data_IF_647392004014
#
_entry.id   IF_647392004014
#
_cell.length_a   1.000
_cell.length_b   1.000
_cell.length_c   1.000
_cell.angle_alpha   90.00
_cell.angle_beta   90.00
_cell.angle_gamma   90.00
#
_symmetry.space_group_name_H-M   'P 1'
#
loop_
_entity.id
_entity.type
_entity.pdbx_description
1 polymer ?
#
# COMPACT_ATOMS: atom_id res chain seq x y z
N UNK A 1 8.43 -22.59 21.40
CA UNK A 1 8.47 -21.03 21.59
C UNK A 1 8.79 -20.46 20.17
N UNK A 2 10.17 -20.87 19.47
CA UNK A 2 10.21 -20.52 17.76
C UNK A 2 9.37 -20.22 16.88
N UNK A 3 8.54 -21.18 16.72
CA UNK A 3 7.79 -20.90 15.40
C UNK A 3 6.36 -19.78 15.32
N UNK A 4 6.19 -19.89 16.76
CA UNK A 4 5.05 -18.90 16.82
C UNK A 4 6.00 -17.25 16.64
N UNK A 5 6.83 -17.07 16.89
CA UNK A 5 7.58 -15.84 16.87
C UNK A 5 7.74 -15.36 15.67
N UNK A 6 8.47 -16.79 14.45
CA UNK A 6 8.60 -16.33 13.20
C UNK A 6 7.35 -16.33 12.19
N UNK A 7 6.15 -17.02 12.83
CA UNK A 7 4.96 -16.71 12.11
C UNK A 7 4.41 -15.65 12.53
N UNK A 8 4.87 -14.44 13.70
CA UNK A 8 4.28 -13.63 13.99
C UNK A 8 5.31 -11.99 12.94
N UNK A 9 6.48 -12.83 13.26
CA UNK A 9 7.00 -11.69 12.21
C UNK A 9 7.42 -11.75 10.63
N UNK A 10 6.69 -12.77 10.19
CA UNK A 10 6.42 -13.01 8.66
C UNK A 10 5.33 -12.50 8.74
N UNK A 11 4.43 -12.20 9.49
CA UNK A 11 2.74 -11.39 9.34
C UNK A 11 3.13 -10.21 9.49
N UNK A 12 4.27 -9.68 10.00
CA UNK A 12 4.44 -8.27 9.88
C UNK A 12 5.24 -7.95 8.62
N UNK A 13 6.15 -8.31 8.50
CA UNK A 13 6.48 -8.25 7.03
C UNK A 13 5.40 -7.93 5.73
N UNK A 14 4.11 -8.77 5.82
CA UNK A 14 3.55 -9.27 5.12
C UNK A 14 2.71 -7.46 5.22
N UNK A 15 2.08 -7.09 6.48
CA UNK A 15 1.53 -6.07 6.93
C UNK A 15 2.07 -4.92 5.99
N UNK A 16 3.44 -4.53 6.72
CA UNK A 16 4.16 -3.51 6.20
C UNK A 16 3.87 -3.55 4.55
N UNK A 17 3.88 -4.17 3.71
CA UNK A 17 4.06 -4.44 2.18
C UNK A 17 2.77 -4.09 2.17
N UNK A 18 1.70 -4.87 2.53
CA UNK A 18 0.53 -4.12 2.37
C UNK A 18 -0.24 -3.06 3.05
N UNK A 19 0.62 -2.27 3.91
CA UNK A 19 0.39 -0.73 4.61
C UNK A 19 0.47 -0.31 3.13
N UNK A 20 1.98 -0.24 2.31
CA UNK A 20 2.38 0.67 1.25
C UNK A 20 1.80 0.45 -0.02
N UNK A 21 0.96 -0.75 0.00
CA UNK A 21 0.08 -1.16 -1.43
C UNK A 21 -1.04 0.03 -1.18
N UNK A 22 -1.42 -0.47 0.00
CA UNK A 22 -3.00 0.42 0.71
C UNK A 22 -2.97 1.89 0.62
N UNK A 23 -1.77 2.48 1.05
CA UNK A 23 -1.52 3.76 0.77
C UNK A 23 -1.35 4.14 -0.23
N UNK A 24 -0.76 3.52 -1.65
CA UNK A 24 -1.04 3.88 -3.17
C UNK A 24 -2.33 3.73 -3.24
N UNK A 25 -3.25 2.51 -3.18
CA UNK A 25 -4.17 2.55 -3.74
C UNK A 25 -5.63 3.40 -3.42
N UNK A 26 -5.45 3.88 -1.65
CA UNK A 26 -6.35 4.75 -1.41
C UNK A 26 -5.87 6.47 -1.52
N UNK A 27 -4.50 7.00 -1.55
CA UNK A 27 -3.96 8.15 -1.67
C UNK A 27 -3.33 8.59 -2.17
N UNK A 28 -3.16 7.88 -3.70
CA UNK A 28 -3.13 7.99 -4.46
C UNK A 28 -3.91 8.33 -5.98
N UNK A 29 -3.66 9.70 -6.62
CA UNK A 29 -5.08 9.37 -7.81
C UNK A 29 -4.89 8.32 -8.68
N UNK A 30 -3.86 8.07 -9.01
CA UNK A 30 -3.64 6.27 -9.82
C UNK A 30 -2.80 5.56 -9.55
N UNK A 31 -3.18 5.39 -8.20
CA UNK A 31 -2.19 4.19 -7.27
C UNK A 31 -2.10 3.26 -8.08
N UNK A 32 -3.29 2.51 -8.49
CA UNK A 32 -3.27 1.20 -9.36
C UNK A 32 -2.29 1.30 -10.58
N UNK A 33 -2.28 2.30 -11.30
CA UNK A 33 -1.41 2.16 -12.25
C UNK A 33 0.10 2.05 -11.76
N UNK A 34 0.28 3.18 -10.96
CA UNK A 34 1.65 3.06 -10.22
C UNK A 34 1.97 2.05 -9.95
N UNK A 35 1.19 0.98 -9.31
CA UNK A 35 1.26 -0.33 -8.86
C UNK A 35 1.30 -1.31 -9.97
N UNK A 36 1.19 -0.72 -11.19
CA UNK A 36 1.41 -1.72 -12.16
C UNK A 36 2.56 -0.99 -13.53
N UNK A 37 3.28 -0.57 -12.77
CA UNK A 37 4.50 -0.04 -13.47
C UNK A 37 4.78 0.47 -14.77
N UNK A 38 2.87 1.46 -14.80
CA UNK A 38 2.38 2.65 -15.80
C UNK A 38 2.45 3.88 -15.80
N UNK A 39 2.73 4.10 -14.91
CA UNK A 39 2.78 5.57 -13.84
C UNK A 39 4.02 5.85 -13.57
N UNK A 40 4.78 6.61 -12.94
CA UNK A 40 5.84 7.04 -12.54
C UNK A 40 5.79 7.05 -10.81
N UNK A 41 6.78 6.30 -10.08
CA UNK A 41 6.40 6.36 -8.66
C UNK A 41 6.81 7.36 -8.29
N UNK A 42 5.56 7.82 -6.91
CA UNK A 42 5.67 9.08 -6.38
C UNK A 42 7.13 9.48 -5.64
N UNK A 43 7.37 10.36 -5.44
CA UNK A 43 8.64 11.15 -4.97
C UNK A 43 8.27 10.98 -3.52
N UNK A 44 9.50 11.23 -2.45
CA UNK A 44 9.33 11.15 -1.46
C UNK A 44 8.91 12.48 -0.61
N UNK A 45 8.51 13.83 -1.39
CA UNK A 45 7.20 14.29 -1.51
C UNK A 45 5.68 14.03 -1.00
N UNK A 46 5.55 13.59 -2.63
CA UNK A 46 4.15 12.68 -2.10
C UNK A 46 3.88 12.02 -1.64
N UNK A 47 4.54 11.00 -1.03
CA UNK A 47 4.61 9.92 -0.38
C UNK A 47 4.60 10.69 1.13
N UNK A 48 5.36 11.25 1.57
CA UNK A 48 5.02 12.39 2.78
C UNK A 48 3.28 12.94 3.09
N UNK A 49 3.08 13.54 1.80
CA UNK A 49 1.80 14.00 1.75
C UNK A 49 0.63 12.93 1.74
N UNK A 50 1.04 12.03 0.98
CA UNK A 50 -0.27 11.09 1.28
C UNK A 50 -0.09 10.57 2.25
N UNK A 51 0.79 9.74 3.31
CA UNK A 51 0.85 9.72 4.68
C UNK A 51 0.22 10.68 5.54
N UNK A 52 0.45 12.44 4.94
CA UNK A 52 -0.35 13.03 6.03
C UNK A 52 -1.80 13.26 5.71
N UNK A 53 -2.32 12.57 4.78
CA UNK A 53 -3.89 12.13 4.28
C UNK A 53 -4.66 11.04 4.86
N UNK A 54 -3.47 9.86 4.71
CA UNK A 54 -4.12 8.97 5.50
C UNK A 54 -4.34 9.04 6.88
N UNK A 55 -3.51 9.72 7.59
CA UNK A 55 -3.12 9.63 9.15
C UNK A 55 -4.11 10.58 10.03
N UNK A 56 -4.77 12.02 9.08
CA UNK A 56 -5.62 12.97 9.32
C UNK A 56 -4.25 13.67 9.52
N UNK A 57 -4.70 14.80 9.17
CA UNK A 57 -3.99 15.94 9.44
C UNK A 57 -4.19 16.13 11.46
N UNK A 58 -2.87 15.33 11.75
CA UNK A 58 -2.71 15.82 13.43
C UNK A 58 -2.64 17.25 13.30
N UNK A 59 -3.34 18.02 14.34
CA UNK A 59 -3.41 19.54 14.39
C UNK A 59 -2.35 19.74 15.07
N UNK A 60 -2.00 20.74 14.62
CA UNK A 60 -0.59 21.08 14.87
C UNK A 60 -0.08 20.74 16.56
N UNK A 61 0.99 19.85 16.30
CA UNK A 61 1.20 19.55 17.72
C UNK A 61 1.61 21.06 18.44
N UNK A 62 1.37 22.08 19.07
CA UNK A 62 1.86 22.87 19.73
C UNK A 62 2.44 22.42 20.82
N UNK A 63 3.61 22.26 20.97
CA UNK A 63 4.94 22.02 21.91
C UNK A 63 4.80 23.33 22.95
N UNK A 64 3.66 22.92 23.84
CA UNK A 64 3.73 23.85 24.77
C UNK A 64 5.62 24.16 25.42
N UNK A 65 5.73 25.80 25.42
CA UNK A 65 6.76 25.86 25.83
C UNK A 65 8.20 25.88 24.89
N UNK A 66 8.50 25.03 23.84
CA UNK A 66 9.56 24.94 22.59
C UNK A 66 9.44 25.96 21.76
N UNK A 67 10.88 25.97 21.22
CA UNK A 67 10.40 27.28 20.21
C UNK A 67 9.94 26.46 19.07
N UNK A 68 8.82 27.56 17.94
CA UNK A 68 8.28 26.59 17.35
C UNK A 68 9.50 26.05 16.03
N UNK A 69 8.61 24.89 15.40
CA UNK A 69 9.93 24.00 14.85
C UNK A 69 9.17 24.94 13.30
N UNK A 70 10.43 25.09 12.76
CA UNK A 70 10.39 25.86 11.47
C UNK A 70 10.09 24.87 10.52
N UNK A 71 9.00 25.59 9.45
CA UNK A 71 7.79 24.74 8.74
C UNK A 71 9.16 24.12 7.66
N UNK A 72 10.31 24.28 7.01
CA UNK A 72 11.51 23.77 6.92
C UNK A 72 11.49 22.12 7.15
N UNK A 73 12.08 22.70 8.60
CA UNK A 73 12.64 21.32 8.74
C UNK A 73 11.48 20.20 9.54
N UNK A 74 9.74 20.56 9.90
CA UNK A 74 8.92 19.74 9.71
C UNK A 74 9.22 19.37 8.71
N UNK A 75 8.94 19.92 7.31
CA UNK A 75 9.13 19.28 5.88
C UNK A 75 10.26 18.31 5.60
N UNK A 76 11.53 18.59 6.05
CA UNK A 76 12.29 17.61 6.32
C UNK A 76 12.14 16.36 6.76
N UNK A 77 11.67 16.42 7.93
CA UNK A 77 11.51 15.48 9.08
C UNK A 77 10.70 14.11 7.86
N UNK A 78 9.40 14.89 7.74
CA UNK A 78 8.16 14.07 7.07
C UNK A 78 8.56 13.43 5.91
N UNK A 79 9.87 14.10 4.61
CA UNK A 79 10.54 13.45 3.99
C UNK A 79 11.46 11.89 4.42
N UNK A 80 12.22 12.73 5.32
CA UNK A 80 12.86 11.27 5.66
C UNK A 80 11.92 10.33 6.36
N UNK A 81 10.66 10.79 7.19
CA UNK A 81 9.98 10.05 7.39
C UNK A 81 9.19 8.83 6.13
N UNK A 82 9.05 9.73 5.06
CA UNK A 82 8.24 8.88 3.61
C UNK A 82 9.24 7.64 3.35
N UNK A 83 10.38 8.35 3.46
CA UNK A 83 11.99 7.75 2.68
C UNK A 83 11.83 6.28 4.08
N UNK A 84 12.07 6.55 4.77
CA UNK A 84 12.03 5.42 5.98
C UNK A 84 11.07 4.57 5.86
N UNK A 85 9.47 4.71 5.64
CA UNK A 85 8.11 3.90 5.55
C UNK A 85 8.93 3.00 4.07
N UNK A 86 9.21 3.74 2.92
CA UNK A 86 9.42 2.76 2.21
C UNK A 86 10.47 1.95 2.05
N UNK A 87 11.51 2.27 2.25
CA UNK A 87 12.70 1.43 2.92
C UNK A 87 12.27 -0.32 2.80
N UNK A 88 11.09 -0.29 3.88
CA UNK A 88 10.90 -1.89 3.76
C UNK A 88 10.52 -2.47 2.68
N UNK A 89 10.60 -2.04 1.19
CA UNK A 89 10.67 -2.64 -0.39
C UNK A 89 11.52 -2.65 -0.46
N UNK A 90 12.76 -2.12 -0.52
CA UNK A 90 14.21 -2.56 -0.64
C UNK A 90 14.62 -3.84 -0.26
N UNK A 91 14.60 -3.76 1.07
CA UNK A 91 15.04 -5.31 1.37
C UNK A 91 14.30 -6.69 0.22
N UNK A 92 13.02 -6.27 -0.60
CA UNK A 92 12.50 -7.33 -1.46
C UNK A 92 12.22 -7.28 -3.10
N UNK A 93 13.73 -6.56 -2.71
CA UNK A 93 13.84 -5.81 -4.67
C UNK A 93 12.99 -4.73 -5.03
N UNK A 94 12.84 -3.93 -4.12
CA UNK A 94 12.26 -2.26 -4.20
C UNK A 94 10.88 -2.57 -4.73
N UNK A 95 10.86 -1.09 -5.67
CA UNK A 95 9.29 -1.03 -6.35
C UNK A 95 9.29 -2.49 -7.67
N UNK A 96 10.27 -2.57 -7.76
CA UNK A 96 10.54 -3.59 -9.34
C UNK A 96 9.70 -4.43 -9.29
N UNK A 97 10.34 -5.13 -7.46
CA UNK A 97 9.53 -6.38 -7.30
C UNK A 97 8.16 -6.58 -6.67
N UNK A 98 7.19 -5.62 -6.57
CA UNK A 98 6.06 -4.85 -6.21
C UNK A 98 5.42 -5.23 -7.85
N UNK A 99 6.02 -4.32 -8.49
CA UNK A 99 5.28 -3.80 -10.09
C UNK A 99 5.29 -5.74 -10.24
N UNK A 100 6.21 -6.37 -10.51
CA UNK A 100 6.35 -7.81 -10.66
C UNK A 100 5.28 -8.39 -10.05
N UNK A 101 5.16 -8.53 -8.63
CA UNK A 101 3.98 -9.05 -8.56
C UNK A 101 2.45 -8.97 -8.41
N UNK A 102 2.26 -7.53 -8.80
CA UNK A 102 1.24 -7.12 -9.13
C UNK A 102 0.89 -7.47 -10.46
N UNK A 103 1.87 -7.42 -11.63
CA UNK A 103 1.54 -7.98 -12.88
C UNK A 103 1.59 -9.68 -13.02
N UNK A 104 2.26 -10.30 -12.17
CA UNK A 104 1.75 -12.33 -11.90
C UNK A 104 0.81 -12.52 -11.01
N UNK A 105 0.40 -11.43 -10.22
CA UNK A 105 -0.84 -11.83 -9.61
C UNK A 105 -2.31 -11.03 -11.07
N UNK A 106 -2.00 -10.53 -11.31
CA UNK A 106 -2.61 -10.07 -12.77
C UNK A 106 -2.79 -11.44 -13.56
N UNK A 107 -1.72 -12.14 -13.69
CA UNK A 107 -2.15 -13.51 -14.67
C UNK A 107 -2.48 -14.44 -14.06
N UNK A 108 -2.49 -14.40 -12.75
CA UNK A 108 -2.84 -15.47 -11.62
C UNK A 108 -4.36 -15.30 -11.68
N UNK A 109 -4.65 -14.09 -11.33
CA UNK A 109 -6.02 -13.91 -10.88
C UNK A 109 -7.00 -12.64 -11.60
N UNK A 110 -7.30 -12.60 -12.94
CA UNK A 110 -7.61 -11.53 -13.75
C UNK A 110 -8.92 -10.47 -13.07
N UNK A 111 -9.68 -11.47 -12.79
CA UNK A 111 -11.22 -10.62 -12.32
C UNK A 111 -10.72 -10.09 -11.17
N UNK A 112 -10.08 -10.77 -9.75
CA UNK A 112 -9.67 -10.07 -8.42
C UNK A 112 -8.71 -9.08 -9.08
N UNK A 113 -7.87 -8.83 -10.03
CA UNK A 113 -7.02 -8.00 -10.71
C UNK A 113 -7.88 -6.21 -10.53
N UNK A 114 -9.08 -7.07 -11.78
CA UNK A 114 -10.07 -5.91 -12.37
C UNK A 114 -10.62 -5.18 -11.32
N UNK A 115 -11.13 -5.93 -10.24
CA UNK A 115 -12.12 -5.26 -9.00
C UNK A 115 -10.98 -4.37 -8.09
N UNK A 116 -9.74 -4.97 -7.97
CA UNK A 116 -8.87 -4.12 -7.55
C UNK A 116 -8.40 -2.94 -8.32
N UNK A 117 -8.29 -3.02 -9.44
CA UNK A 117 -8.40 -1.68 -10.22
C UNK A 117 -9.09 -0.69 -10.18
N UNK A 118 -10.57 -1.77 -10.10
CA UNK A 118 -11.89 -0.40 -10.26
C UNK A 118 -12.05 0.13 -8.95
N UNK A 119 -11.75 -1.01 -7.71
CA UNK A 119 -11.50 -0.15 -6.27
C UNK A 119 -10.53 0.68 -6.32
N UNK A 120 -8.98 0.88 -6.73
CA UNK A 120 -8.25 1.93 -6.95
C UNK A 120 -8.44 3.11 -7.72
N UNK A 121 -9.36 3.23 -8.34
CA UNK A 121 -9.47 4.55 -9.39
C UNK A 121 -11.06 4.88 -8.71
N UNK A 122 -12.04 4.13 -7.76
CA UNK A 122 -13.02 4.44 -7.08
C UNK A 122 -13.16 6.62 -6.69
N UNK A 123 -13.49 7.28 -6.92
CA UNK A 123 -13.79 8.53 -6.87
C UNK A 123 -12.77 9.52 -7.71
N UNK A 124 -12.37 8.90 -9.11
CA UNK A 124 -11.87 9.41 -10.09
C UNK A 124 -13.12 9.98 -10.99
N UNK A 125 -12.90 11.25 -11.85
CA UNK A 125 -13.89 11.37 -12.69
C UNK A 125 -14.46 10.18 -13.38
N UNK A 126 -15.41 9.85 -13.87
CA UNK A 126 -16.24 9.08 -14.92
C UNK A 126 -16.03 7.35 -14.37
N UNK A 127 -15.35 7.58 -13.02
CA UNK A 127 -15.38 6.25 -12.30
C UNK A 127 -16.54 5.84 -11.14
N UNK A 128 -16.90 4.34 -10.71
CA UNK A 128 -17.80 4.01 -10.11
C UNK A 128 -17.72 4.67 -8.47
N UNK A 129 -18.58 4.71 -7.56
CA UNK A 129 -18.23 4.73 -6.25
C UNK A 129 -18.08 3.29 -6.26
N UNK A 130 -17.41 3.21 -4.71
CA UNK A 130 -17.52 2.40 -4.39
C UNK A 130 -18.49 1.77 -3.95
N UNK A 131 -19.53 1.81 -3.36
CA UNK A 131 -20.98 1.50 -3.57
C UNK A 131 -21.73 1.03 -4.71
N UNK A 132 -21.42 1.65 -5.77
CA UNK A 132 -21.85 1.19 -6.90
C UNK A 132 -21.44 -0.35 -7.71
N UNK A 133 -19.48 -0.33 -7.50
CA UNK A 133 -19.06 -1.52 -7.69
C UNK A 133 -19.72 -2.30 -6.38
N UNK A 134 -19.67 -2.22 -5.30
CA UNK A 134 -20.74 -3.46 -4.66
C UNK A 134 -21.94 -3.77 -5.37
N UNK A 135 -22.73 -3.00 -5.33
CA UNK A 135 -23.46 -3.33 -6.03
C UNK A 135 -23.82 -3.93 -7.21
N UNK A 136 -22.42 -3.75 -8.35
CA UNK A 136 -22.70 -4.50 -9.40
C UNK A 136 -21.86 -5.68 -9.63
N UNK A 137 -21.14 -6.34 -8.11
CA UNK A 137 -20.56 -7.45 -8.17
C UNK A 137 -21.96 -7.90 -7.18
N UNK A 138 -22.69 -7.71 -6.67
CA UNK A 138 -23.48 -8.58 -6.25
C UNK A 138 -22.87 -8.49 -4.41
N UNK A 139 -22.38 -7.83 -4.07
CA UNK A 139 -21.40 -7.58 -2.81
C UNK A 139 -22.06 -6.92 -1.38
N UNK A 140 -21.82 -6.64 -0.66
CA UNK A 140 -22.03 -5.85 0.09
C UNK A 140 -20.52 -4.95 0.22
N UNK A 141 -20.23 -3.76 1.01
CA UNK A 141 -19.52 -2.96 1.39
C UNK A 141 -18.34 -3.85 2.11
N UNK A 142 -18.84 -4.49 2.85
CA UNK A 142 -17.80 -5.02 3.74
C UNK A 142 -17.15 -6.15 3.13
N UNK A 143 -17.66 -7.00 2.12
CA UNK A 143 -17.42 -8.13 1.26
C UNK A 143 -16.66 -7.59 0.18
N UNK A 144 -16.78 -6.45 -0.91
CA UNK A 144 -15.65 -5.80 -0.82
C UNK A 144 -14.34 -5.12 -0.51
N UNK A 145 -14.59 -5.13 0.86
CA UNK A 145 -13.47 -4.41 1.41
C UNK A 145 -12.39 -5.74 1.68
N UNK A 146 -13.25 -6.72 1.88
CA UNK A 146 -12.57 -8.15 2.79
C UNK A 146 -11.84 -8.30 0.86
N UNK A 147 -12.45 -8.18 0.01
CA UNK A 147 -11.76 -8.92 -0.87
C UNK A 147 -10.85 -8.43 -1.94
N UNK A 148 -10.75 -6.93 -1.59
CA UNK A 148 -9.53 -6.02 -1.67
C UNK A 148 -8.62 -6.06 -1.07
N UNK A 149 -8.70 -6.40 0.63
CA UNK A 149 -7.56 -6.90 1.56
C UNK A 149 -6.76 -7.88 0.92
N UNK A 150 -7.87 -8.99 0.78
CA UNK A 150 -7.13 -10.30 0.56
C UNK A 150 -6.06 -10.28 -0.72
N UNK A 151 -6.69 -9.54 -1.96
CA UNK A 151 -5.89 -9.40 -3.31
C UNK A 151 -4.81 -8.73 -2.84
N UNK A 152 -4.86 -7.30 -1.80
CA UNK A 152 -3.23 -6.62 -1.32
C UNK A 152 -2.71 -7.99 -0.72
N UNK A 153 -3.32 -8.76 0.36
CA UNK A 153 -2.56 -9.11 1.15
C UNK A 153 -2.01 -10.60 -0.03
N UNK A 154 -2.43 -11.13 -1.21
CA UNK A 154 -1.97 -12.38 -1.53
C UNK A 154 -0.59 -11.42 -2.56
N UNK A 155 -0.96 -10.16 -3.37
CA UNK A 155 0.35 -9.38 -3.68
C UNK A 155 1.32 -8.75 -2.70
N UNK A 156 0.97 -8.96 -1.27
CA UNK A 156 2.02 -8.65 -0.26
C UNK A 156 2.77 -9.82 -0.29
N UNK A 157 2.13 -10.98 -0.14
CA UNK A 157 2.93 -12.39 0.24
C UNK A 157 3.90 -12.85 -1.16
N UNK A 158 3.43 -12.74 -2.58
CA UNK A 158 4.44 -12.94 -3.43
C UNK A 158 5.49 -11.41 -3.78
N UNK A 159 5.23 -10.64 -3.16
CA UNK A 159 6.59 -9.60 -2.67
C UNK A 159 7.25 -10.58 -1.60
N UNK A 160 7.32 -11.03 -0.27
CA UNK A 160 7.77 -11.43 0.54
C UNK A 160 7.77 -12.51 0.51
N UNK A 161 7.89 -13.08 -0.20
CA UNK A 161 8.06 -14.97 -0.69
C UNK A 161 8.14 -15.13 -2.22
N UNK A 162 8.62 -14.13 -2.96
CA UNK A 162 8.69 -14.73 -3.94
C UNK A 162 10.08 -14.14 -4.23
N UNK A 163 10.99 -13.22 -3.09
CA UNK A 163 12.51 -12.98 -3.23
C UNK A 163 12.98 -14.04 -2.08
N UNK A 164 12.44 -14.84 -1.20
CA UNK A 164 13.08 -15.97 -0.66
C UNK A 164 12.76 -16.99 -1.47
N UNK A 165 13.68 -17.95 -2.09
CA UNK A 165 13.83 -19.17 -2.27
C UNK A 165 13.01 -19.79 -1.77
N UNK A 166 11.61 -20.15 -1.29
CA UNK A 166 10.72 -20.96 -0.71
C UNK A 166 10.78 -22.15 -0.84
N UNK A 167 12.06 -22.77 -0.01
CA UNK A 167 12.26 -23.78 0.20
C UNK A 167 11.25 -24.00 0.95
N UNK A 168 10.25 -25.43 0.18
CA UNK A 168 8.97 -25.89 0.69
C UNK A 168 9.65 -27.25 1.15
N UNK A 169 9.93 -27.26 2.10
CA UNK A 169 10.69 -28.11 2.69
C UNK A 169 9.67 -29.98 2.95
N UNK A 170 10.13 -30.74 2.23
CA UNK A 170 9.10 -31.79 2.42
C UNK A 170 8.72 -32.62 3.32
#
# INVERSE_FOLDING_TARGET
MGRKKKLLILQTKVIKIMDIISLMLDCHPVGYLVLCGREEWPSDEDIAEMLRLRNGSSEPVHVQGGPEIPEAQRRVEAIEGARRYMSALDRYGGTHALISAVNDYRRHDPQRCELLKRIGMAGMPGAKSLEALAGEYCMDMKTLYANRREAVKDIAMMVVYGGEDFELAG
#
